data_IF_092405302342
#
_entry.id   IF_092405302342
#
_cell.length_a   1.000
_cell.length_b   1.000
_cell.length_c   1.000
_cell.angle_alpha   90.00
_cell.angle_beta   90.00
_cell.angle_gamma   90.00
#
_symmetry.space_group_name_H-M   'P 1'
#
loop_
_entity.id
_entity.type
_entity.pdbx_description
1 polymer ?
#
# COMPACT_ATOMS: atom_id res chain seq x y z
N UNK A 1 12.39 -8.94 -21.32
CA UNK A 1 11.85 -7.46 -22.52
C UNK A 1 10.93 -7.23 -21.91
N UNK A 2 10.43 -6.05 -21.29
CA UNK A 2 9.71 -5.55 -20.28
C UNK A 2 8.12 -5.51 -21.36
N UNK A 3 7.06 -5.78 -21.20
CA UNK A 3 6.01 -5.86 -21.92
C UNK A 3 5.85 -4.23 -22.35
N UNK A 4 5.53 -4.16 -23.58
CA UNK A 4 4.81 -3.03 -24.93
C UNK A 4 3.88 -2.52 -24.43
N UNK A 5 3.93 -1.32 -24.39
CA UNK A 5 2.26 -0.39 -24.26
C UNK A 5 1.96 -0.23 -25.87
N UNK A 6 0.49 -1.03 -25.27
CA UNK A 6 -0.50 -0.88 -26.63
C UNK A 6 -0.83 1.30 -27.01
N UNK A 7 -1.28 1.38 -27.68
CA UNK A 7 -1.72 3.06 -28.26
C UNK A 7 -3.07 3.50 -26.95
N UNK A 8 -3.90 2.15 -26.90
CA UNK A 8 -4.67 2.89 -25.31
C UNK A 8 -4.03 3.13 -24.30
N UNK A 9 -3.05 1.83 -23.95
CA UNK A 9 -1.99 2.51 -22.78
C UNK A 9 -1.56 3.31 -22.63
N UNK A 10 -0.44 3.52 -24.00
CA UNK A 10 -0.15 5.00 -24.27
C UNK A 10 -1.51 6.45 -24.10
N UNK A 11 -2.03 6.22 -24.41
CA UNK A 11 -2.85 7.42 -24.11
C UNK A 11 -3.49 8.08 -22.50
N UNK A 12 -3.65 6.23 -22.16
CA UNK A 12 -4.43 6.14 -20.86
C UNK A 12 -3.15 7.19 -19.68
N UNK A 13 -1.82 6.09 -19.93
CA UNK A 13 -0.71 6.97 -18.65
C UNK A 13 -0.33 8.27 -19.86
N UNK A 14 -0.50 8.84 -21.16
CA UNK A 14 0.43 9.68 -21.04
C UNK A 14 0.84 10.59 -19.97
N UNK A 15 0.27 11.30 -18.96
CA UNK A 15 0.63 12.10 -18.22
C UNK A 15 1.81 11.81 -17.20
N UNK A 16 2.20 10.15 -17.05
CA UNK A 16 3.07 9.75 -16.57
C UNK A 16 4.59 9.37 -17.45
N UNK A 17 3.88 8.96 -18.61
CA UNK A 17 4.83 9.41 -19.71
C UNK A 17 5.75 10.00 -19.87
N UNK A 18 4.77 11.75 -19.93
CA UNK A 18 5.77 12.71 -20.34
C UNK A 18 6.76 13.56 -18.96
N UNK A 19 6.67 12.55 -17.87
CA UNK A 19 8.06 12.99 -16.67
C UNK A 19 9.05 12.75 -17.14
N UNK A 20 9.74 13.38 -17.48
CA UNK A 20 11.15 13.22 -17.69
C UNK A 20 12.12 12.32 -16.41
N UNK A 21 12.79 11.38 -17.34
CA UNK A 21 13.07 10.54 -16.34
C UNK A 21 12.10 9.34 -16.04
N UNK A 22 10.72 9.07 -16.21
CA UNK A 22 9.78 8.25 -15.88
C UNK A 22 9.67 7.61 -17.49
N UNK A 23 9.15 8.28 -18.47
CA UNK A 23 9.48 7.97 -20.00
C UNK A 23 8.83 6.66 -20.27
N UNK A 24 8.45 6.04 -21.27
CA UNK A 24 8.04 5.00 -21.63
C UNK A 24 8.61 3.57 -20.74
N UNK A 25 9.89 3.51 -20.43
CA UNK A 25 11.01 2.97 -19.88
C UNK A 25 9.96 2.53 -18.04
N UNK A 26 9.50 3.70 -17.46
CA UNK A 26 8.92 3.63 -16.32
C UNK A 26 7.53 3.16 -16.58
N UNK A 27 6.60 3.63 -17.32
CA UNK A 27 5.47 2.97 -17.43
C UNK A 27 5.58 1.76 -17.70
N UNK A 28 6.11 0.74 -18.70
CA UNK A 28 6.97 -0.61 -18.89
C UNK A 28 7.18 -1.19 -17.56
N UNK A 29 7.83 -0.98 -16.52
CA UNK A 29 8.18 -1.55 -15.36
C UNK A 29 7.14 -1.54 -14.50
N UNK A 30 5.85 -0.06 -14.40
CA UNK A 30 4.64 -0.55 -13.48
C UNK A 30 3.96 -2.00 -14.30
N UNK A 31 3.83 -1.78 -15.85
CA UNK A 31 3.07 -2.76 -16.73
C UNK A 31 3.84 -4.10 -16.26
N UNK A 32 5.03 -4.43 -15.80
CA UNK A 32 5.27 -5.28 -15.61
C UNK A 32 5.15 -5.73 -14.50
N UNK A 33 5.21 -4.82 -13.19
CA UNK A 33 5.07 -5.58 -12.01
C UNK A 33 3.57 -5.91 -11.32
N UNK A 34 4.01 -6.28 -10.25
CA UNK A 34 2.99 -7.19 -9.55
C UNK A 34 3.48 -6.61 -7.82
N UNK A 35 1.72 -6.06 -7.46
CA UNK A 35 2.05 -5.51 -5.88
C UNK A 35 0.94 -6.29 -5.34
N UNK A 36 1.33 -6.37 -3.41
CA UNK A 36 0.59 -7.13 -2.70
C UNK A 36 -0.26 -5.65 -2.14
N UNK A 37 -1.36 -5.91 -1.79
CA UNK A 37 -1.91 -4.91 -0.88
C UNK A 37 -3.08 -5.73 0.05
N UNK A 38 -2.16 -5.79 1.25
CA UNK A 38 -2.75 -6.02 2.66
C UNK A 38 -3.58 -5.29 3.16
N UNK A 39 -4.32 -5.68 3.36
CA UNK A 39 -5.88 -4.72 3.96
C UNK A 39 -6.51 -3.88 3.30
N UNK A 40 -7.85 -3.96 3.26
CA UNK A 40 -8.53 -3.26 2.23
C UNK A 40 -9.12 -2.05 2.61
N UNK A 41 -9.01 -1.55 4.34
CA UNK A 41 -9.62 -0.78 5.27
C UNK A 41 -9.09 0.91 4.44
N UNK A 42 -9.11 1.83 4.99
CA UNK A 42 -9.22 3.30 4.82
C UNK A 42 -7.63 3.25 3.71
N UNK A 43 -6.96 2.82 4.27
CA UNK A 43 -5.62 2.66 3.63
C UNK A 43 -5.71 2.04 2.28
N UNK A 44 -5.86 1.00 2.27
CA UNK A 44 -5.96 0.15 0.70
C UNK A 44 -6.89 0.54 -0.15
N UNK A 45 -8.14 1.06 0.55
CA UNK A 45 -8.91 1.38 -0.18
C UNK A 45 -8.56 3.01 -0.94
N UNK A 46 -7.63 3.54 -0.91
CA UNK A 46 -6.44 4.55 -1.36
C UNK A 46 -5.61 4.55 -2.08
N UNK A 47 -4.70 3.48 -1.72
CA UNK A 47 -3.58 3.08 -2.27
C UNK A 47 -4.04 1.93 -3.65
N UNK A 48 -4.57 1.35 -3.17
CA UNK A 48 -5.36 0.16 -4.56
C UNK A 48 -5.47 1.45 -5.56
N UNK A 49 -6.51 1.70 -5.89
CA UNK A 49 -6.73 2.43 -6.83
C UNK A 49 -5.71 3.43 -8.07
N UNK A 50 -4.87 4.10 -6.90
CA UNK A 50 -3.75 4.78 -7.41
C UNK A 50 -2.81 3.80 -7.92
N UNK A 51 -2.85 2.73 -7.20
CA UNK A 51 -1.62 1.66 -8.38
C UNK A 51 -2.08 1.05 -9.27
N UNK A 52 -3.67 0.55 -9.56
CA UNK A 52 -4.53 0.52 -10.63
C UNK A 52 -4.08 1.73 -11.53
N UNK A 53 -4.89 2.43 -11.12
CA UNK A 53 -4.90 4.05 -12.40
C UNK A 53 -3.36 4.22 -12.95
N UNK A 54 -2.65 3.81 -12.40
CA UNK A 54 -1.02 3.99 -12.41
C UNK A 54 -0.16 3.06 -13.67
N UNK A 55 -1.14 1.93 -13.48
CA UNK A 55 -0.79 1.23 -14.62
C UNK A 55 0.41 0.11 -13.83
N UNK A 56 0.23 -0.07 -12.68
CA UNK A 56 0.53 -1.52 -12.54
C UNK A 56 0.10 -2.62 -13.00
N UNK A 57 0.93 -3.54 -13.62
CA UNK A 57 0.23 -4.53 -14.31
C UNK A 57 -0.82 -5.75 -13.34
N UNK A 58 -0.29 -5.93 -12.40
CA UNK A 58 -0.98 -6.87 -11.50
C UNK A 58 -1.28 -6.78 -10.21
N UNK A 59 -2.33 -6.22 -9.66
CA UNK A 59 -2.55 -6.37 -8.07
C UNK A 59 -2.78 -7.36 -7.64
N UNK A 60 -2.64 -7.95 -6.15
CA UNK A 60 -2.86 -9.06 -5.34
C UNK A 60 -3.50 -8.32 -4.03
N UNK A 61 -5.09 -8.13 -3.81
CA UNK A 61 -5.74 -7.72 -2.65
C UNK A 61 -5.86 -8.83 -1.62
N UNK A 62 -5.97 -8.42 -0.41
CA UNK A 62 -5.29 -9.50 0.78
C UNK A 62 -6.72 -8.85 1.70
N UNK A 63 -7.48 -9.35 2.46
CA UNK A 63 -7.94 -8.95 3.22
C UNK A 63 -8.98 -10.05 3.20
N UNK A 64 -9.82 -10.36 4.55
CA UNK A 64 -10.85 -11.35 4.94
C UNK A 64 -11.85 -11.00 5.66
N UNK A 65 -12.00 -9.50 5.78
CA UNK A 65 -13.51 -8.65 6.28
C UNK A 65 -14.61 -8.77 4.96
N UNK A 66 -15.55 -8.57 5.90
CA UNK A 66 -16.82 -8.01 4.34
C UNK A 66 -16.83 -6.33 4.81
N UNK A 67 -17.65 -6.14 3.57
CA UNK A 67 -17.81 -4.78 4.05
C UNK A 67 -19.00 -4.02 5.07
N UNK A 68 -19.13 -3.59 5.81
CA UNK A 68 -19.82 -3.05 6.98
C UNK A 68 -20.52 -1.51 6.67
N UNK A 69 -21.31 -1.02 6.70
CA UNK A 69 -22.03 0.49 6.64
C UNK A 69 -21.10 1.33 7.54
N UNK A 70 -20.07 1.02 8.68
CA UNK A 70 -19.28 1.84 9.54
C UNK A 70 -18.11 1.60 9.16
N UNK A 71 -17.67 1.17 7.45
CA UNK A 71 -16.75 1.46 7.11
C UNK A 71 -16.60 2.57 5.85
N UNK A 72 -17.84 2.86 5.53
CA UNK A 72 -17.98 3.98 4.00
C UNK A 72 -17.70 4.56 4.54
N UNK A 73 -17.84 5.65 5.68
CA UNK A 73 -17.17 7.33 5.92
C UNK A 73 -15.69 7.32 5.86
N UNK A 74 -14.95 5.75 5.12
CA UNK A 74 -13.28 6.42 5.09
C UNK A 74 -12.95 5.39 3.89
N UNK A 75 -13.47 4.13 3.79
CA UNK A 75 -13.13 3.01 3.12
C UNK A 75 -13.82 3.40 1.15
N UNK A 76 -13.54 4.59 0.60
CA UNK A 76 -14.26 4.70 -0.49
C UNK A 76 -14.16 3.95 -2.00
N UNK A 77 -13.62 2.61 -2.02
CA UNK A 77 -13.51 1.98 -2.49
C UNK A 77 -15.03 1.21 -2.67
N UNK A 78 -15.63 1.11 -1.65
CA UNK A 78 -16.79 0.15 -1.07
C UNK A 78 -17.83 1.14 -1.30
N UNK A 79 -18.79 0.62 -1.72
CA UNK A 79 -20.13 1.14 -2.01
C UNK A 79 -21.08 0.85 -0.65
N UNK A 80 -22.68 1.28 -0.68
CA UNK A 80 -23.65 0.89 -0.05
C UNK A 80 -24.35 -0.62 -0.49
N UNK A 81 -24.25 -0.82 -1.76
CA UNK A 81 -24.64 -2.17 -2.52
C UNK A 81 -23.57 -3.24 -2.20
N UNK A 82 -22.75 -2.96 -1.64
CA UNK A 82 -21.41 -3.81 -1.30
C UNK A 82 -21.48 -4.46 -0.13
N UNK A 83 -22.55 -3.89 0.80
CA UNK A 83 -22.33 -4.44 2.62
C UNK A 83 -22.87 -6.15 2.35
N UNK A 84 -22.13 -6.48 2.93
CA UNK A 84 -22.16 -8.34 3.05
C UNK A 84 -20.89 -9.01 2.11
N UNK A 85 -20.47 -8.08 1.51
CA UNK A 85 -19.82 -9.20 0.18
C UNK A 85 -18.48 -8.89 0.57
N UNK A 86 -17.53 -9.96 0.31
CA UNK A 86 -15.90 -9.69 1.44
C UNK A 86 -15.12 -8.21 0.07
N UNK A 87 -14.63 -7.66 1.34
CA UNK A 87 -13.66 -6.39 1.03
C UNK A 87 -13.37 -6.71 -0.35
N UNK A 88 -12.66 -7.90 -0.53
CA UNK A 88 -11.19 -7.65 -1.78
C UNK A 88 -12.35 -7.97 -3.42
N UNK A 89 -13.23 -8.46 -2.94
CA UNK A 89 -14.24 -8.69 -4.46
C UNK A 89 -15.16 -7.46 -4.89
N UNK A 90 -15.45 -6.83 -3.48
CA UNK A 90 -15.90 -5.56 -3.85
C UNK A 90 -14.81 -4.51 -4.25
N UNK A 91 -13.76 -4.53 -3.83
CA UNK A 91 -12.83 -3.13 -4.29
C UNK A 91 -12.33 -4.24 -5.39
N UNK A 92 -12.17 -5.53 -6.27
CA UNK A 92 -11.98 -5.68 -7.47
C UNK A 92 -12.35 -5.54 -8.45
N UNK A 93 -13.77 -5.42 -8.08
CA UNK A 93 -15.16 -4.79 -9.23
C UNK A 93 -14.61 -3.39 -9.25
N UNK A 94 -14.65 -2.33 -8.61
CA UNK A 94 -14.15 -0.93 -8.29
C UNK A 94 -12.91 -1.02 -9.06
N UNK A 95 -12.01 -1.48 -8.94
CA UNK A 95 -10.59 -1.56 -9.85
C UNK A 95 -10.61 -1.91 -11.51
N UNK A 96 -11.71 -2.67 -11.72
CA UNK A 96 -12.10 -2.67 -12.95
C UNK A 96 -12.77 -2.12 -13.86
N UNK A 97 -13.45 -0.98 -12.99
CA UNK A 97 -13.75 0.36 -13.63
C UNK A 97 -13.20 1.46 -13.92
N UNK A 98 -11.63 1.15 -12.64
CA UNK A 98 -10.81 2.45 -12.90
C UNK A 98 -9.93 2.17 -14.03
N UNK A 99 -9.12 0.79 -14.17
CA UNK A 99 -8.23 0.48 -15.23
C UNK A 99 -8.33 -1.00 -15.81
N UNK A 100 -9.46 -1.24 -16.62
CA UNK A 100 -9.19 -2.81 -16.74
C UNK A 100 -7.97 -3.33 -17.51
N UNK A 101 -6.60 -3.13 -17.73
CA UNK A 101 -5.39 -3.02 -17.94
C UNK A 101 -4.78 -4.07 -16.87
N UNK A 102 -5.26 -3.61 -15.48
CA UNK A 102 -4.36 -4.06 -14.14
C UNK A 102 -5.28 -5.14 -13.82
N UNK A 103 -4.46 -6.56 -13.96
CA UNK A 103 -5.14 -7.61 -13.34
C UNK A 103 -5.05 -7.66 -12.11
N UNK A 104 -6.34 -8.01 -11.42
CA UNK A 104 -7.13 -7.89 -10.08
C UNK A 104 -6.64 -9.16 -9.17
N UNK A 105 -6.12 -9.76 -8.37
CA UNK A 105 -6.58 -10.93 -7.62
C UNK A 105 -6.81 -11.07 -6.59
N UNK A 106 -7.98 -11.37 -5.73
CA UNK A 106 -8.43 -11.64 -4.70
C UNK A 106 -7.72 -12.62 -3.63
N UNK A 107 -7.49 -12.53 -2.89
CA UNK A 107 -7.84 -13.66 -1.72
C UNK A 107 -8.24 -13.44 0.15
N UNK A 108 -9.38 -13.63 -0.23
CA UNK A 108 -10.39 -13.55 1.24
C UNK A 108 -10.09 -13.98 2.70
N UNK A 109 -9.38 -14.45 2.75
CA UNK A 109 -9.08 -15.39 4.07
C UNK A 109 -7.76 -14.97 4.53
N UNK A 110 -7.79 -15.02 6.28
CA UNK A 110 -6.29 -15.35 6.46
C UNK A 110 -5.51 -15.89 6.19
N UNK A 111 -3.74 -15.98 6.20
CA UNK A 111 -3.17 -16.67 5.63
C UNK A 111 -1.65 -16.97 6.94
N UNK A 112 -1.62 -18.30 6.85
CA UNK A 112 -0.81 -18.47 7.87
C UNK A 112 0.84 -18.31 7.01
N UNK A 113 2.31 -18.14 8.03
CA UNK A 113 3.45 -17.71 7.36
C UNK A 113 3.65 -18.59 5.95
N UNK A 114 3.45 -19.80 6.01
CA UNK A 114 3.60 -20.39 4.69
C UNK A 114 3.43 -20.35 3.79
N UNK A 115 1.84 -19.65 3.72
CA UNK A 115 1.61 -19.57 2.37
C UNK A 115 1.59 -17.74 2.04
N UNK A 116 1.50 -17.17 3.04
CA UNK A 116 1.94 -15.89 3.02
C UNK A 116 2.95 -15.08 2.65
N UNK A 117 4.41 -16.27 2.98
CA UNK A 117 5.94 -16.05 2.40
C UNK A 117 5.71 -16.57 1.27
N UNK A 118 4.77 -17.88 0.34
CA UNK A 118 4.66 -18.06 -0.46
C UNK A 118 4.23 -16.90 -1.44
N UNK A 119 2.95 -16.19 -1.27
CA UNK A 119 2.40 -15.05 -1.83
C UNK A 119 3.38 -13.79 -1.97
N UNK A 120 3.73 -13.61 -0.90
CA UNK A 120 5.03 -12.53 -0.91
C UNK A 120 5.91 -12.69 -1.84
N UNK A 121 6.80 -13.74 -1.91
CA UNK A 121 7.79 -14.47 -3.02
C UNK A 121 7.61 -14.26 -4.63
N UNK A 122 6.37 -13.99 -4.83
CA UNK A 122 5.35 -13.48 -6.58
C UNK A 122 5.20 -12.13 -7.01
N UNK A 123 5.49 -11.58 -5.32
CA UNK A 123 5.41 -10.03 -5.83
C UNK A 123 6.68 -9.14 -5.75
N UNK A 124 6.43 -7.59 -6.40
CA UNK A 124 7.88 -7.02 -6.52
C UNK A 124 8.06 -5.89 -5.15
N UNK A 125 6.48 -5.53 -4.51
CA UNK A 125 6.18 -4.77 -3.22
C UNK A 125 5.24 -4.96 -2.60
N UNK A 126 5.17 -4.74 -1.51
CA UNK A 126 3.76 -5.28 -0.65
C UNK A 126 3.46 -3.99 0.49
N UNK A 127 2.54 -3.41 0.27
CA UNK A 127 1.90 -2.61 0.64
C UNK A 127 1.31 -2.93 2.06
N UNK A 128 1.33 -2.56 3.65
CA UNK A 128 0.88 -2.97 4.81
C UNK A 128 0.05 -1.60 5.12
N UNK A 129 -1.27 -2.28 4.39
CA UNK A 129 -2.68 -1.00 4.89
C UNK A 129 -3.18 -1.89 5.85
N UNK A 130 -2.79 -2.23 6.95
CA UNK A 130 -3.53 -3.16 8.03
C UNK A 130 -3.81 -2.02 9.78
N UNK A 131 -4.60 -2.45 9.95
CA UNK A 131 -4.47 -1.66 11.60
C UNK A 131 -4.09 -2.73 12.79
N UNK A 132 -4.09 -3.74 12.02
CA UNK A 132 -3.34 -5.05 13.15
C UNK A 132 -1.96 -4.99 13.63
N UNK A 133 -1.25 -5.29 14.68
CA UNK A 133 -0.23 -5.69 14.76
C UNK A 133 0.58 -6.91 14.87
N UNK A 134 -0.15 -7.73 14.67
CA UNK A 134 0.35 -9.15 14.52
C UNK A 134 0.67 -9.46 13.21
N UNK A 135 -0.60 -8.75 11.83
CA UNK A 135 0.01 -8.91 10.32
C UNK A 135 0.98 -8.48 10.05
N UNK A 136 1.49 -6.58 10.92
CA UNK A 136 2.50 -5.95 10.49
C UNK A 136 3.54 -6.40 10.84
N UNK A 137 3.29 -7.25 11.83
CA UNK A 137 4.85 -8.30 12.77
C UNK A 137 4.85 -9.18 11.77
N UNK A 138 3.77 -9.97 11.16
CA UNK A 138 3.91 -11.04 10.29
C UNK A 138 4.69 -10.01 8.53
N UNK A 139 4.22 -9.60 8.34
CA UNK A 139 4.67 -8.70 7.01
C UNK A 139 5.86 -8.46 7.08
N UNK A 140 6.33 -8.05 8.17
CA UNK A 140 8.15 -7.26 8.49
C UNK A 140 8.35 -8.35 8.36
N UNK A 141 8.33 -9.31 9.19
CA UNK A 141 9.52 -10.43 9.17
C UNK A 141 9.65 -11.35 8.09
N UNK A 142 8.65 -11.73 7.19
CA UNK A 142 8.36 -12.63 5.89
C UNK A 142 8.74 -11.58 4.78
N UNK A 143 8.37 -10.46 4.64
CA UNK A 143 9.07 -9.29 3.50
C UNK A 143 10.66 -9.39 4.07
N UNK A 144 11.30 -9.48 4.77
CA UNK A 144 12.49 -9.31 4.85
C UNK A 144 13.26 -10.55 4.80
N UNK A 145 12.39 -11.72 5.39
CA UNK A 145 13.49 -13.00 4.46
C UNK A 145 12.89 -13.41 3.04
N UNK A 146 11.51 -12.80 2.34
CA UNK A 146 11.97 -12.91 0.81
C UNK A 146 12.75 -11.76 0.26
N UNK A 147 13.31 -10.97 0.70
CA UNK A 147 13.67 -9.38 0.50
C UNK A 147 12.86 -8.58 -0.54
N UNK A 148 11.75 -8.78 -0.31
CA UNK A 148 10.47 -8.15 -0.77
C UNK A 148 10.20 -6.73 -0.24
N UNK A 149 10.50 -5.39 -0.36
CA UNK A 149 10.03 -4.20 -0.16
C UNK A 149 8.57 -3.82 0.31
N UNK A 150 8.89 -3.56 1.40
CA UNK A 150 7.40 -3.08 2.06
C UNK A 150 7.43 -1.59 2.78
N UNK A 151 6.28 -1.12 2.05
CA UNK A 151 5.51 0.13 2.34
C UNK A 151 5.02 0.01 3.84
N UNK A 152 4.79 0.50 4.49
CA UNK A 152 3.49 0.30 5.64
C UNK A 152 3.36 1.85 6.14
N UNK A 153 1.45 1.57 6.55
CA UNK A 153 0.91 2.79 6.27
C UNK A 153 0.54 2.65 7.82
N UNK A 154 0.01 3.75 8.35
CA UNK A 154 -0.82 3.80 9.05
C UNK A 154 -1.65 5.50 9.83
N UNK A 155 -2.73 5.11 10.27
CA UNK A 155 -3.47 6.38 10.79
C UNK A 155 -4.54 6.18 11.85
N UNK A 156 -4.60 7.05 12.55
CA UNK A 156 -5.18 7.51 13.29
C UNK A 156 -6.04 8.64 14.13
N UNK A 157 -6.90 8.81 14.84
CA UNK A 157 -7.59 10.53 14.96
C UNK A 157 -7.36 11.43 13.47
N UNK A 158 -6.32 12.36 13.80
CA UNK A 158 -6.02 12.94 12.84
C UNK A 158 -4.03 13.35 12.54
N UNK A 159 -3.49 12.10 13.03
CA UNK A 159 -2.41 11.71 12.70
C UNK A 159 -2.23 10.27 11.98
N UNK A 160 -0.90 10.60 10.91
CA UNK A 160 -0.56 10.17 9.79
C UNK A 160 0.97 9.46 9.67
N UNK A 161 0.97 8.57 9.27
CA UNK A 161 2.67 8.09 9.33
C UNK A 161 2.75 6.68 8.46
N UNK A 162 4.32 7.19 7.63
CA UNK A 162 4.54 6.20 6.46
C UNK A 162 5.96 5.68 7.17
N UNK A 163 6.13 4.39 6.07
CA UNK A 163 7.82 3.94 6.30
C UNK A 163 7.82 2.95 5.64
N UNK A 164 9.39 2.87 4.65
CA UNK A 164 9.97 2.06 3.71
C UNK A 164 10.77 1.01 4.26
N UNK A 165 11.12 -0.08 3.76
CA UNK A 165 11.93 -1.19 4.33
C UNK A 165 12.22 -1.77 3.42
N UNK A 166 13.46 -1.49 2.83
CA UNK A 166 14.23 -2.26 1.71
C UNK A 166 15.49 -3.42 1.58
N UNK A 167 15.14 -3.49 3.20
CA UNK A 167 16.18 -5.09 3.76
C UNK A 167 17.53 -4.60 3.69
N UNK A 168 18.06 -3.56 3.19
CA UNK A 168 19.52 -2.86 2.95
C UNK A 168 20.54 -3.54 4.26
N UNK A 169 21.75 -3.22 4.22
CA UNK A 169 22.53 -3.63 5.17
C UNK A 169 22.40 -2.15 6.28
N UNK A 170 22.12 -2.26 7.27
CA UNK A 170 22.19 -1.17 8.32
C UNK A 170 20.83 -0.12 8.55
N UNK A 171 19.56 -0.83 7.91
CA UNK A 171 18.26 -0.02 7.58
C UNK A 171 17.37 -0.71 8.55
N UNK A 172 16.75 0.04 8.93
CA UNK A 172 15.24 -0.28 10.13
C UNK A 172 14.38 -1.07 9.75
N UNK A 173 13.95 -2.14 10.13
CA UNK A 173 12.18 -2.46 9.98
C UNK A 173 11.44 -2.20 11.18
N UNK A 174 10.15 -2.49 10.71
CA UNK A 174 8.87 -2.14 11.01
C UNK A 174 8.95 -2.47 12.99
N UNK A 175 9.84 -3.25 13.42
CA UNK A 175 10.17 -3.57 15.07
C UNK A 175 10.84 -2.05 15.28
N UNK A 176 11.89 -1.88 14.50
CA UNK A 176 12.72 -0.69 15.21
C UNK A 176 11.78 0.94 15.34
N UNK A 177 10.74 1.01 14.57
CA UNK A 177 9.99 1.68 14.42
C UNK A 177 8.81 1.63 15.54
N UNK A 178 7.84 0.53 16.06
CA UNK A 178 7.10 0.26 16.48
C UNK A 178 7.72 0.71 17.75
N UNK A 179 8.83 0.68 18.45
CA UNK A 179 9.62 0.86 20.04
C UNK A 179 9.60 2.25 19.91
N UNK A 180 9.53 3.30 19.11
CA UNK A 180 9.18 4.58 19.07
C UNK A 180 7.61 4.85 19.97
N UNK A 181 6.71 4.03 19.76
CA UNK A 181 5.55 4.59 20.41
C UNK A 181 5.35 3.96 21.09
N UNK A 182 5.93 2.88 22.10
CA UNK A 182 5.37 1.95 23.44
C UNK A 182 4.38 1.01 22.91
N UNK A 183 4.14 0.38 23.91
CA UNK A 183 3.25 -0.79 23.57
C UNK A 183 1.33 -0.23 23.89
N UNK A 184 1.48 0.96 23.56
CA UNK A 184 -0.31 0.78 23.68
C UNK A 184 -0.56 1.79 22.22
N UNK A 185 -1.03 0.93 21.64
CA UNK A 185 -1.78 1.64 20.02
C UNK A 185 -3.16 1.42 20.43
N UNK A 186 -3.94 2.44 20.80
CA UNK A 186 -5.37 2.23 20.65
C UNK A 186 -5.64 1.69 18.75
N UNK A 187 -6.01 0.92 18.84
CA UNK A 187 -7.17 0.49 16.90
C UNK A 187 -7.73 1.78 16.88
N UNK A 188 -7.87 2.13 15.79
CA UNK A 188 -8.60 3.18 14.55
C UNK A 188 -9.93 3.00 15.11
N UNK A 189 -10.08 1.90 15.62
CA UNK A 189 -11.82 1.87 16.02
C UNK A 189 -12.37 2.55 17.55
N UNK A 190 -11.01 2.08 18.29
CA UNK A 190 -11.67 2.64 19.73
C UNK A 190 -11.30 4.44 19.74
N UNK A 191 -10.14 4.46 18.83
CA UNK A 191 -9.58 6.50 18.86
C UNK A 191 -10.29 7.09 17.59
N UNK A 192 -11.24 6.23 16.76
CA UNK A 192 -11.64 7.41 15.73
C UNK A 192 -10.22 7.60 14.14
N UNK A 193 -10.66 8.04 13.28
CA UNK A 193 -9.78 8.26 12.41
C UNK A 193 -10.54 9.66 11.25
N UNK A 194 -9.96 10.33 11.24
CA UNK A 194 -11.28 11.28 10.16
C UNK A 194 -10.71 10.95 8.34
N UNK A 195 -11.88 10.60 8.07
CA UNK A 195 -11.78 10.10 6.49
C UNK A 195 -10.76 10.41 5.61
N UNK A 196 -10.68 11.55 5.70
CA UNK A 196 -9.45 12.10 4.47
C UNK A 196 -8.10 11.76 4.79
N UNK A 197 -7.68 11.40 5.97
CA UNK A 197 -6.48 11.36 6.15
C UNK A 197 -6.14 9.99 6.17
N UNK A 198 -6.58 9.05 5.87
CA UNK A 198 -6.29 7.60 5.39
C UNK A 198 -6.12 7.54 4.17
N UNK A 199 -7.22 8.85 3.06
CA UNK A 199 -6.64 9.04 1.53
C UNK A 199 -5.51 9.92 1.65
N UNK A 200 -4.99 10.00 2.08
CA UNK A 200 -3.58 10.78 1.91
C UNK A 200 -2.52 10.02 2.38
N UNK A 201 -2.44 9.02 3.64
CA UNK A 201 -1.68 8.50 3.69
C UNK A 201 -1.36 7.39 2.86
N UNK A 202 -2.87 6.44 2.14
CA UNK A 202 -2.67 5.19 1.20
C UNK A 202 -2.33 5.83 -0.10
N UNK A 203 -2.53 7.36 -0.18
CA UNK A 203 -1.76 7.79 -1.82
C UNK A 203 -0.61 8.06 -1.66
N UNK A 204 0.18 8.31 -0.21
CA UNK A 204 1.50 8.41 -0.32
C UNK A 204 2.09 6.70 -0.43
N UNK A 205 1.42 5.86 0.30
CA UNK A 205 1.64 4.67 0.25
C UNK A 205 2.14 4.27 -1.31
N UNK A 206 1.03 4.56 -2.15
CA UNK A 206 1.41 3.74 -3.48
C UNK A 206 2.30 5.13 -4.09
N UNK A 207 2.86 6.30 -3.74
CA UNK A 207 3.44 6.89 -4.43
C UNK A 207 4.92 6.40 -4.27
N UNK A 208 5.29 5.64 -2.98
CA UNK A 208 6.13 5.32 -2.55
C UNK A 208 6.38 3.75 -3.37
N UNK A 209 5.49 3.01 -3.52
CA UNK A 209 5.20 1.78 -4.59
C UNK A 209 6.11 1.94 -5.66
N UNK A 210 5.25 3.16 -6.24
CA UNK A 210 5.75 3.52 -7.95
C UNK A 210 7.18 3.19 -7.55
N UNK A 211 7.78 4.50 -6.71
CA UNK A 211 9.15 4.67 -6.76
C UNK A 211 9.91 3.19 -6.85
N UNK A 212 9.59 2.66 -5.83
CA UNK A 212 10.04 1.18 -5.68
C UNK A 212 10.03 0.39 -7.22
N UNK A 213 8.94 0.05 -7.74
CA UNK A 213 8.74 -0.46 -8.52
C UNK A 213 9.67 0.36 -9.67
N UNK A 214 9.54 1.75 -9.77
CA UNK A 214 10.45 2.13 -11.49
C UNK A 214 11.41 2.45 -11.24
N UNK A 215 11.85 2.91 -10.21
CA UNK A 215 13.07 3.55 -9.64
C UNK A 215 13.33 5.03 -10.14
N UNK A 216 12.32 5.52 -10.39
CA UNK A 216 11.85 6.68 -10.47
C UNK A 216 11.88 7.72 -8.85
N UNK A 217 12.50 8.28 -9.09
CA UNK A 217 12.76 8.99 -7.54
C UNK A 217 13.03 7.89 -6.32
N UNK A 218 13.60 8.65 -5.30
CA UNK A 218 13.78 8.23 -4.27
C UNK A 218 12.66 8.03 -3.20
N UNK A 219 12.90 6.68 -2.63
CA UNK A 219 11.48 6.42 -1.93
C UNK A 219 12.47 6.46 -0.41
N UNK A 220 11.27 6.79 0.79
CA UNK A 220 11.35 7.32 1.59
C UNK A 220 12.57 6.53 2.93
N UNK A 221 13.22 5.65 2.28
CA UNK A 221 13.56 4.32 3.34
C UNK A 221 14.31 4.96 4.45
N UNK A 222 14.65 4.75 5.35
CA UNK A 222 15.06 4.55 6.60
C UNK A 222 14.65 5.94 7.40
N UNK A 223 13.54 6.23 7.35
CA UNK A 223 12.89 7.63 7.40
C UNK A 223 11.50 7.10 8.22
N UNK A 224 11.03 7.94 8.74
CA UNK A 224 9.49 7.82 9.81
C UNK A 224 8.88 9.11 9.14
N UNK A 225 7.67 9.02 8.04
CA UNK A 225 7.40 10.11 7.67
C UNK A 225 5.89 10.31 8.39
N UNK A 226 5.51 11.55 8.83
CA UNK A 226 4.68 11.82 9.87
C UNK A 226 4.13 13.21 9.36
N UNK A 227 2.22 13.11 9.14
CA UNK A 227 1.22 13.76 8.91
C UNK A 227 0.68 14.23 9.94
N UNK A 228 0.42 15.28 10.73
CA UNK A 228 -0.51 15.81 11.42
C UNK A 228 -1.35 16.85 10.88
N UNK A 229 -2.57 16.12 10.40
CA UNK A 229 -3.42 17.02 9.94
C UNK A 229 -4.57 17.99 10.83
N UNK A 230 -4.01 17.57 11.59
CA UNK A 230 -4.55 19.14 13.03
C UNK A 230 -3.99 20.39 12.40
N UNK A 231 -2.54 20.63 12.53
CA UNK A 231 -1.89 21.54 11.74
C UNK A 231 -1.26 21.09 10.58
N UNK A 232 -1.65 20.87 9.72
CA UNK A 232 -1.14 20.60 8.50
C UNK A 232 0.07 20.03 8.36
N UNK A 233 0.87 19.84 9.22
CA UNK A 233 2.35 19.63 9.33
C UNK A 233 3.37 18.41 8.83
N UNK A 234 3.96 18.58 8.06
CA UNK A 234 4.71 16.98 7.86
C UNK A 234 5.95 17.00 8.83
N UNK A 235 6.53 15.93 8.85
CA UNK A 235 7.82 15.84 9.58
C UNK A 235 8.44 14.33 9.05
N UNK A 236 9.53 15.02 9.36
CA UNK A 236 10.83 13.43 8.70
C UNK A 236 11.43 12.86 9.70
N UNK A 237 11.89 12.06 10.26
CA UNK A 237 12.91 11.56 11.11
C UNK A 237 13.04 10.48 10.92
N UNK A 238 14.79 11.08 10.68
CA UNK A 238 15.40 9.43 10.54
C UNK A 238 15.68 8.40 11.20
N UNK A 239 15.47 7.13 11.44
CA UNK A 239 15.51 5.91 11.89
C UNK A 239 16.71 5.25 11.87
N UNK A 240 17.35 5.06 12.64
CA UNK A 240 18.31 3.94 12.74
C UNK A 240 17.74 2.53 12.91
N UNK A 241 18.62 1.76 12.30
CA UNK A 241 18.38 -0.25 12.84
C UNK A 241 18.88 0.16 14.04
N UNK A 242 18.28 -0.58 14.71
CA UNK A 242 18.02 -1.33 16.56
C UNK A 242 19.43 -2.63 16.33
N UNK A 243 20.08 -2.21 17.58
CA UNK A 243 20.80 -3.41 17.20
C UNK A 243 20.24 -4.90 17.23
#
# INVERSE_FOLDING_TARGET
MLPELNDEEMLRYNRQIVLRGFDFDGQEQLKASRALVVGLGGLGCAAAPYLAAAGVGSLTLLDFDTVSLSNLQRQILHHDADIGYAKVESAAQSLAMINPHCQVNTVSRRLEDEAMRTLIATHHVVLDCTDNVQVREQLNRLCRQQRVPLVSGAAIRMEGQISVFTWQPNTPCYRCISRLFGEQTLSCVEAGVMAPLVGVIGAMQAMEAIKLLTHYGTPATSRLLMYDAMSAEFRSMKVAQDA
#
